data_IF_351701478697
#
_entry.id   IF_351701478697
#
_cell.length_a   1.000
_cell.length_b   1.000
_cell.length_c   1.000
_cell.angle_alpha   90.00
_cell.angle_beta   90.00
_cell.angle_gamma   90.00
#
_symmetry.space_group_name_H-M   'P 1'
#
loop_
_entity.id
_entity.type
_entity.pdbx_description
1 polymer ?
#
# COMPACT_ATOMS: atom_id res chain seq x y z
N UNK A 1 24.14 -3.72 -3.90
CA UNK A 1 23.35 -4.21 -4.56
C UNK A 1 22.41 -5.58 -5.00
N UNK A 2 23.15 -5.85 -6.43
CA UNK A 2 22.96 -7.30 -6.22
C UNK A 2 22.60 -8.38 -5.45
N UNK A 3 23.63 -8.51 -5.15
CA UNK A 3 24.28 -9.58 -4.08
C UNK A 3 23.16 -9.47 -2.43
N UNK A 4 22.65 -8.50 -2.15
CA UNK A 4 21.99 -7.92 -1.19
C UNK A 4 20.25 -8.53 -1.52
N UNK A 5 20.39 -8.24 -2.87
CA UNK A 5 18.81 -8.39 -3.15
C UNK A 5 18.83 -10.14 -3.48
N UNK A 6 19.98 -10.69 -3.95
CA UNK A 6 20.10 -12.21 -4.52
C UNK A 6 19.50 -12.78 -3.12
N UNK A 7 20.38 -12.14 -1.26
CA UNK A 7 20.07 -12.76 -0.16
C UNK A 7 18.95 -12.37 0.29
N UNK A 8 18.23 -11.17 0.54
CA UNK A 8 16.93 -11.25 1.03
C UNK A 8 15.86 -11.72 -0.10
N UNK A 9 16.27 -11.91 -1.05
CA UNK A 9 15.28 -12.99 -1.80
C UNK A 9 15.80 -14.22 -1.29
N UNK A 10 16.57 -14.59 -1.54
CA UNK A 10 16.55 -16.26 -0.81
C UNK A 10 16.07 -16.35 0.78
N UNK A 11 16.01 -15.27 1.42
CA UNK A 11 15.53 -15.10 2.91
C UNK A 11 13.72 -15.14 2.76
N UNK A 12 13.50 -14.11 1.95
CA UNK A 12 12.33 -14.11 1.86
C UNK A 12 11.50 -15.30 1.40
N UNK A 13 12.03 -16.34 0.69
CA UNK A 13 11.95 -17.71 -0.16
C UNK A 13 11.44 -18.63 1.24
N UNK A 14 12.29 -18.69 1.59
CA UNK A 14 12.46 -19.35 3.33
C UNK A 14 11.23 -18.46 4.41
N UNK A 15 11.31 -17.28 4.88
CA UNK A 15 10.71 -16.95 5.70
C UNK A 15 9.30 -17.07 5.79
N UNK A 16 8.27 -16.89 4.33
CA UNK A 16 7.46 -16.39 4.00
C UNK A 16 6.13 -17.91 3.76
N UNK A 17 7.01 -18.77 3.51
CA UNK A 17 6.48 -20.13 3.38
C UNK A 17 6.46 -20.52 4.83
N UNK A 18 7.11 -20.34 5.90
CA UNK A 18 6.85 -20.43 6.94
C UNK A 18 6.42 -20.04 7.54
N UNK A 19 6.02 -18.61 7.59
CA UNK A 19 4.86 -17.91 8.06
C UNK A 19 3.81 -18.19 7.79
N UNK A 20 3.50 -18.36 6.56
CA UNK A 20 2.49 -18.85 5.87
C UNK A 20 2.01 -19.81 6.54
N UNK A 21 2.84 -20.92 6.37
CA UNK A 21 2.18 -22.16 7.15
C UNK A 21 1.61 -22.43 8.60
N UNK A 22 2.47 -21.41 9.55
CA UNK A 22 1.68 -20.75 10.85
C UNK A 22 0.74 -20.60 10.96
N UNK A 23 0.75 -19.34 10.10
CA UNK A 23 -1.28 -19.19 10.04
C UNK A 23 -1.89 -20.07 9.30
N UNK A 24 -1.62 -20.61 8.23
CA UNK A 24 -2.53 -21.55 7.82
C UNK A 24 -3.34 -22.40 8.95
N UNK A 25 -1.78 -23.43 9.61
CA UNK A 25 -2.75 -24.65 10.50
C UNK A 25 -3.18 -23.50 11.97
N UNK A 26 -2.99 -22.07 12.46
CA UNK A 26 -3.58 -21.57 13.12
C UNK A 26 -5.03 -21.07 12.78
N UNK A 27 -5.76 -20.37 11.59
CA UNK A 27 -6.79 -20.04 11.14
C UNK A 27 -7.34 -21.02 9.94
N UNK A 28 -8.20 -22.06 10.41
CA UNK A 28 -9.46 -22.58 9.54
C UNK A 28 -10.12 -21.90 8.38
N UNK A 29 -10.16 -20.57 8.46
CA UNK A 29 -11.15 -19.71 7.38
C UNK A 29 -9.99 -18.40 6.63
N UNK A 30 -8.61 -19.02 6.77
CA UNK A 30 -7.91 -17.70 6.09
C UNK A 30 -8.01 -18.07 4.83
N UNK A 31 -8.25 -16.89 3.86
CA UNK A 31 -8.40 -16.59 2.61
C UNK A 31 -10.27 -16.80 2.30
N UNK A 32 -10.46 -16.51 3.15
CA UNK A 32 -12.33 -16.56 2.90
C UNK A 32 -12.61 -15.18 2.91
N UNK A 33 -13.85 -14.56 2.42
CA UNK A 33 -14.26 -13.05 2.22
C UNK A 33 -14.73 -12.96 3.93
N UNK A 34 -14.70 -11.79 4.14
CA UNK A 34 -15.40 -11.52 5.73
C UNK A 34 -14.64 -12.38 6.78
N UNK A 35 -13.56 -12.75 6.75
CA UNK A 35 -12.80 -13.36 7.86
C UNK A 35 -11.55 -12.72 8.20
N UNK A 36 -11.30 -12.91 9.55
CA UNK A 36 -9.83 -11.66 9.90
C UNK A 36 -8.61 -11.97 9.07
N UNK A 37 -8.84 -12.50 8.12
CA UNK A 37 -7.55 -12.75 7.54
C UNK A 37 -8.05 -13.20 5.83
N UNK A 38 -8.57 -11.87 4.80
CA UNK A 38 -8.87 -12.58 3.72
C UNK A 38 -7.99 -12.29 2.87
N UNK A 39 -8.52 -12.79 1.51
CA UNK A 39 -7.66 -13.04 0.01
C UNK A 39 -7.58 -12.05 -0.72
N UNK A 40 -7.58 -10.67 -0.32
CA UNK A 40 -7.49 -9.57 -1.30
C UNK A 40 -6.75 -9.57 -2.68
N UNK A 41 -6.15 -9.92 -2.38
CA UNK A 41 -5.16 -10.02 -3.88
C UNK A 41 -5.63 -11.09 -4.61
N UNK A 42 -5.91 -12.65 -3.88
CA UNK A 42 -6.50 -13.24 -5.27
C UNK A 42 -7.51 -13.12 -5.94
N UNK A 43 -8.61 -12.02 -5.68
CA UNK A 43 -9.58 -11.55 -6.25
C UNK A 43 -9.06 -10.69 -7.32
N UNK A 44 -7.46 -9.73 -7.27
CA UNK A 44 -6.92 -9.03 -8.11
C UNK A 44 -6.23 -9.48 -9.67
N UNK A 45 -5.59 -10.71 -8.84
CA UNK A 45 -4.77 -11.64 -9.88
C UNK A 45 -6.08 -12.77 -10.72
N UNK A 46 -7.01 -13.00 -9.99
CA UNK A 46 -8.16 -13.61 -10.96
C UNK A 46 -8.63 -12.86 -11.74
N UNK A 47 -8.81 -11.46 -11.59
CA UNK A 47 -9.42 -10.27 -12.54
C UNK A 47 -8.09 -10.40 -13.58
N UNK A 48 -7.13 -10.07 -13.70
CA UNK A 48 -6.10 -10.11 -14.41
C UNK A 48 -5.83 -11.27 -15.01
N UNK A 49 -6.02 -12.25 -14.88
CA UNK A 49 -5.97 -13.38 -15.08
C UNK A 49 -7.29 -13.94 -16.30
N UNK A 50 -8.23 -13.32 -15.77
CA UNK A 50 -10.00 -13.43 -16.47
C UNK A 50 -9.51 -12.22 -17.73
N UNK A 51 -9.15 -11.11 -17.70
CA UNK A 51 -8.49 -10.37 -18.89
C UNK A 51 -7.76 -10.47 -19.84
N UNK A 52 -6.76 -11.75 -19.12
CA UNK A 52 -5.93 -12.19 -20.32
C UNK A 52 -6.58 -13.16 -21.18
N UNK A 53 -7.48 -13.61 -20.69
CA UNK A 53 -8.33 -15.08 -21.41
C UNK A 53 -9.23 -14.34 -22.28
N UNK A 54 -10.11 -13.08 -22.09
CA UNK A 54 -11.47 -12.73 -22.73
C UNK A 54 -10.62 -11.40 -23.14
N UNK A 55 -9.39 -11.18 -23.15
CA UNK A 55 -8.53 -10.09 -23.67
C UNK A 55 -9.29 -8.43 -23.55
N UNK A 56 -8.84 -7.42 -24.72
CA UNK A 56 -9.35 -6.11 -24.28
C UNK A 56 -10.45 -5.82 -24.45
N UNK A 57 -11.73 -7.18 -25.04
CA UNK A 57 -13.18 -6.49 -25.32
C UNK A 57 -13.51 -6.65 -23.63
N UNK A 58 -12.82 -7.24 -22.59
CA UNK A 58 -13.85 -7.53 -21.19
C UNK A 58 -13.30 -5.80 -20.30
N UNK A 59 -12.37 -5.17 -20.93
CA UNK A 59 -11.84 -4.01 -20.23
C UNK A 59 -13.01 -2.89 -20.36
N UNK A 60 -13.36 -2.21 -19.10
CA UNK A 60 -14.16 -1.06 -19.23
C UNK A 60 -14.21 -0.39 -20.35
N UNK A 61 -15.33 0.72 -20.77
CA UNK A 61 -15.59 1.62 -21.53
C UNK A 61 -14.41 2.88 -21.31
N UNK A 62 -13.69 3.18 -22.41
CA UNK A 62 -12.93 4.12 -22.03
C UNK A 62 -11.01 3.80 -21.89
N UNK A 63 -11.34 2.36 -21.28
CA UNK A 63 -9.87 2.21 -20.29
C UNK A 63 -8.64 2.43 -21.13
N UNK A 64 -8.78 1.87 -22.67
CA UNK A 64 -7.50 1.76 -23.04
C UNK A 64 -7.35 2.96 -23.80
N UNK A 65 -7.94 4.22 -23.44
CA UNK A 65 -8.53 5.23 -23.88
C UNK A 65 -7.36 5.81 -22.69
N UNK A 66 -7.87 5.98 -21.64
CA UNK A 66 -7.31 6.36 -20.70
C UNK A 66 -6.32 5.82 -20.35
N UNK A 67 -5.33 4.71 -20.94
CA UNK A 67 -4.17 4.12 -20.44
C UNK A 67 -3.06 4.72 -21.48
N UNK A 68 -3.42 4.97 -22.86
CA UNK A 68 -2.22 6.17 -23.83
C UNK A 68 -2.51 6.83 -23.06
N UNK A 69 -3.54 7.70 -22.60
CA UNK A 69 -3.03 9.14 -22.18
C UNK A 69 -2.72 9.26 -21.16
N UNK A 70 -2.76 8.59 -20.15
CA UNK A 70 -1.62 8.45 -19.18
C UNK A 70 -0.21 8.17 -19.54
N UNK A 71 -0.02 7.52 -20.76
CA UNK A 71 1.39 6.82 -20.84
C UNK A 71 1.86 7.77 -21.51
N UNK A 72 1.34 8.59 -22.49
CA UNK A 72 1.89 10.04 -23.31
C UNK A 72 2.10 10.78 -22.35
N UNK A 73 1.66 11.03 -21.04
CA UNK A 73 1.36 12.05 -20.15
C UNK A 73 2.84 12.10 -18.97
N UNK A 74 2.60 10.39 -19.10
CA UNK A 74 3.80 10.10 -18.11
C UNK A 74 5.34 10.37 -19.29
N UNK A 75 5.08 10.02 -20.13
CA UNK A 75 6.40 9.96 -21.05
C UNK A 75 6.81 11.71 -20.94
N UNK A 76 5.86 12.67 -21.36
CA UNK A 76 5.85 13.79 -21.14
C UNK A 76 6.48 14.50 -20.26
N UNK A 77 6.47 14.26 -19.04
CA UNK A 77 6.14 14.60 -17.60
C UNK A 77 7.54 14.09 -17.36
N UNK A 78 8.15 12.99 -17.53
CA UNK A 78 9.14 12.38 -17.28
C UNK A 78 10.43 13.19 -18.38
N UNK A 79 9.98 13.16 -19.53
CA UNK A 79 10.95 14.49 -20.40
C UNK A 79 11.25 15.45 -20.08
N UNK A 80 10.35 15.85 -19.57
CA UNK A 80 10.34 17.89 -19.15
C UNK A 80 11.04 17.66 -17.92
N UNK A 81 10.71 16.73 -17.17
CA UNK A 81 11.81 16.14 -15.52
C UNK A 81 13.13 16.45 -16.15
N UNK A 82 13.18 15.63 -17.27
CA UNK A 82 14.43 15.31 -17.53
C UNK A 82 15.29 16.72 -18.39
N UNK A 83 14.68 17.27 -19.28
CA UNK A 83 15.25 18.78 -19.40
C UNK A 83 15.24 19.79 -18.80
N UNK A 84 14.45 20.05 -17.95
CA UNK A 84 14.30 21.34 -16.84
C UNK A 84 15.24 20.50 -15.57
N UNK A 85 16.32 21.41 -15.76
CA UNK A 85 17.13 21.19 -15.18
C UNK A 85 17.84 20.90 -13.43
N UNK A 86 18.55 20.52 -12.64
CA UNK A 86 18.32 19.76 -11.13
C UNK A 86 16.88 20.73 -10.37
N UNK A 87 17.44 21.92 -10.69
CA UNK A 87 16.92 23.17 -9.43
C UNK A 87 15.13 22.94 -9.77
N UNK A 88 14.90 22.68 -11.09
CA UNK A 88 13.10 22.97 -10.91
C UNK A 88 12.90 21.22 -11.44
N UNK A 89 13.48 20.55 -11.68
CA UNK A 89 13.33 19.03 -11.98
C UNK A 89 12.52 18.38 -10.14
N UNK A 90 13.19 18.90 -8.83
CA UNK A 90 13.02 18.36 -7.78
C UNK A 90 10.96 18.98 -8.15
N UNK A 91 10.62 20.02 -8.45
CA UNK A 91 9.14 20.12 -7.94
C UNK A 91 8.16 19.45 -9.16
N UNK A 92 8.62 18.66 -9.88
CA UNK A 92 8.00 17.92 -10.89
C UNK A 92 7.73 16.79 -10.45
N UNK A 93 6.31 16.17 -10.37
CA UNK A 93 6.08 14.83 -9.42
C UNK A 93 6.55 13.82 -10.65
N UNK A 94 6.90 12.66 -10.31
CA UNK A 94 7.19 11.67 -10.70
C UNK A 94 5.89 10.61 -10.79
N UNK A 95 5.50 10.61 -11.91
CA UNK A 95 4.06 9.69 -12.40
C UNK A 95 4.48 7.93 -11.67
N UNK A 96 5.19 7.66 -11.51
CA UNK A 96 5.44 6.10 -10.77
C UNK A 96 5.08 6.26 -9.74
N UNK A 97 5.55 7.11 -9.07
CA UNK A 97 5.22 7.28 -7.68
C UNK A 97 3.50 8.09 -7.18
N UNK A 98 2.91 8.90 -8.13
CA UNK A 98 1.66 8.88 -8.11
C UNK A 98 0.68 7.67 -8.39
N UNK A 99 0.90 6.94 -8.99
CA UNK A 99 0.58 6.04 -9.47
C UNK A 99 0.17 5.09 -8.29
N UNK A 100 1.15 4.64 -7.10
CA UNK A 100 1.27 3.41 -6.53
C UNK A 100 -0.02 3.26 -5.90
N UNK A 101 -0.52 5.13 -4.82
CA UNK A 101 -1.40 5.11 -3.76
C UNK A 101 -2.65 4.76 -4.47
N UNK A 102 -3.11 4.75 -5.91
CA UNK A 102 -4.42 4.61 -6.84
C UNK A 102 -4.42 3.27 -7.16
N UNK A 103 -3.41 2.53 -7.09
CA UNK A 103 -3.16 0.88 -7.07
C UNK A 103 -3.16 0.00 -5.73
N UNK A 104 -3.03 0.85 -4.56
CA UNK A 104 -2.36 -0.34 -3.40
C UNK A 104 -3.85 0.37 -2.40
N UNK A 105 -3.68 1.84 -2.16
CA UNK A 105 -4.73 2.44 -1.63
C UNK A 105 -4.17 3.36 -1.20
N UNK A 106 -5.47 5.03 -0.60
CA UNK A 106 -4.79 6.11 -0.09
C UNK A 106 -4.21 6.26 1.01
N UNK A 107 -3.71 5.01 2.16
CA UNK A 107 -3.54 4.82 3.58
C UNK A 107 -1.53 5.03 2.97
N UNK A 108 -0.78 4.24 1.69
CA UNK A 108 0.39 4.50 1.62
C UNK A 108 0.17 6.06 1.06
N UNK A 109 -0.59 6.85 0.90
CA UNK A 109 -0.20 8.35 0.48
C UNK A 109 0.18 9.03 1.89
N UNK A 110 -0.51 8.42 2.92
CA UNK A 110 -0.49 9.07 3.78
C UNK A 110 1.15 8.36 4.41
N UNK A 111 1.72 6.96 4.65
CA UNK A 111 2.70 6.96 5.29
C UNK A 111 3.35 7.36 4.13
N UNK A 112 4.04 7.55 2.79
CA UNK A 112 4.57 8.70 2.26
C UNK A 112 5.09 10.05 2.21
N UNK A 113 3.89 10.39 2.92
CA UNK A 113 3.82 11.95 3.79
C UNK A 113 4.59 12.08 5.19
N UNK A 114 4.62 11.31 5.42
CA UNK A 114 4.42 11.16 7.00
C UNK A 114 6.07 10.73 6.73
N UNK A 115 6.65 9.70 6.14
CA UNK A 115 7.43 9.19 5.86
C UNK A 115 8.60 10.10 4.90
N UNK A 116 8.29 11.28 4.14
CA UNK A 116 8.61 12.37 3.75
C UNK A 116 9.28 13.20 4.51
N UNK A 117 8.48 13.22 5.92
CA UNK A 117 8.66 14.69 6.32
C UNK A 117 9.98 14.36 7.72
N UNK A 118 9.32 12.52 7.93
CA UNK A 118 10.45 12.33 8.94
C UNK A 118 11.84 12.30 8.13
N UNK A 119 12.04 12.00 7.25
CA UNK A 119 12.90 12.08 6.15
C UNK A 119 13.87 13.03 6.01
N UNK A 120 13.12 14.56 5.90
CA UNK A 120 12.97 16.14 5.90
C UNK A 120 13.98 16.65 7.05
N UNK A 121 13.04 15.98 7.76
CA UNK A 121 13.72 16.36 9.36
C UNK A 121 14.89 15.92 9.64
N UNK A 122 15.16 14.37 9.02
CA UNK A 122 16.47 13.87 9.77
C UNK A 122 17.41 14.57 8.68
N UNK A 123 17.30 14.75 6.92
CA UNK A 123 18.39 14.89 6.68
C UNK A 123 18.77 17.03 6.79
N UNK A 124 17.41 17.41 7.99
CA UNK A 124 18.38 18.56 8.39
C UNK A 124 19.31 18.63 9.41
N UNK A 125 19.23 17.76 10.02
CA UNK A 125 19.62 17.02 11.11
C UNK A 125 21.25 16.17 10.96
N UNK A 126 20.94 15.23 10.03
CA UNK A 126 22.33 14.72 9.92
C UNK A 126 22.43 14.05 8.33
N UNK A 127 22.85 14.70 7.34
CA UNK A 127 22.92 14.14 5.74
C UNK A 127 23.57 13.10 5.73
N UNK A 128 24.85 12.93 6.32
CA UNK A 128 25.74 11.40 6.27
C UNK A 128 24.46 10.37 6.71
N UNK A 129 24.18 10.47 8.11
CA UNK A 129 23.66 9.06 7.99
C UNK A 129 22.26 8.97 7.04
N UNK A 130 21.58 9.83 7.00
CA UNK A 130 20.03 10.01 6.10
C UNK A 130 20.64 9.38 4.70
N UNK A 131 21.53 9.88 4.06
CA UNK A 131 22.24 8.88 2.90
C UNK A 131 22.53 7.94 2.71
N UNK A 132 22.81 7.38 3.88
CA UNK A 132 23.30 6.03 4.11
C UNK A 132 21.98 5.24 4.30
N UNK A 133 21.01 5.44 5.72
CA UNK A 133 20.27 5.04 5.83
C UNK A 133 18.34 4.91 5.54
N UNK A 134 18.52 5.75 5.00
CA UNK A 134 17.25 6.63 4.39
C UNK A 134 16.55 5.17 3.61
N UNK A 135 17.01 4.58 2.93
CA UNK A 135 16.42 3.75 1.80
C UNK A 135 15.91 2.84 2.48
N UNK A 136 16.61 2.20 3.58
CA UNK A 136 16.91 1.24 4.49
C UNK A 136 15.56 1.45 5.36
N UNK A 137 15.15 2.48 6.33
CA UNK A 137 13.90 3.08 6.83
C UNK A 137 12.61 3.02 6.03
N UNK A 138 12.76 4.10 5.18
CA UNK A 138 11.91 3.98 4.20
C UNK A 138 11.25 2.56 4.12
N UNK A 139 12.29 1.97 3.29
CA UNK A 139 12.11 0.28 2.51
C UNK A 139 10.88 -0.14 4.06
N UNK A 140 10.89 0.14 5.42
CA UNK A 140 11.01 -0.84 6.79
C UNK A 140 9.32 0.32 6.99
N UNK A 141 9.34 1.17 6.85
CA UNK A 141 8.24 2.13 7.41
C UNK A 141 7.29 2.54 6.88
N UNK A 142 7.48 2.67 5.09
CA UNK A 142 6.60 2.83 3.99
C UNK A 142 6.30 1.71 3.74
N UNK A 143 6.93 1.00 2.83
CA UNK A 143 7.19 0.04 2.09
C UNK A 143 6.55 -1.29 2.66
N UNK A 144 6.92 -1.39 3.70
CA UNK A 144 6.57 -2.51 5.18
C UNK A 144 5.44 -2.37 5.53
N UNK A 145 4.64 -0.88 5.26
CA UNK A 145 3.46 -0.65 6.30
C UNK A 145 3.69 -0.68 7.88
N UNK A 146 5.05 -0.60 7.97
CA UNK A 146 5.39 -0.30 9.87
C UNK A 146 5.11 0.64 10.42
N UNK A 147 4.48 1.72 9.67
CA UNK A 147 4.07 3.09 10.46
C UNK A 147 2.56 2.27 11.20
N UNK A 148 1.81 1.74 10.26
CA UNK A 148 0.29 0.97 10.64
C UNK A 148 0.38 -0.34 11.33
N UNK A 149 0.69 -0.79 10.57
CA UNK A 149 0.74 -2.21 11.25
C UNK A 149 1.70 -2.91 12.61
N UNK A 150 2.89 -2.48 12.65
CA UNK A 150 3.53 -2.33 13.83
C UNK A 150 2.65 -2.24 15.29
N UNK A 151 2.10 -0.33 15.26
CA UNK A 151 1.55 -0.25 16.39
C UNK A 151 0.25 -1.30 16.24
N UNK A 152 -0.84 -1.59 14.94
CA UNK A 152 -1.84 -2.68 15.22
C UNK A 152 -1.52 -3.99 16.02
N UNK A 153 -0.30 -4.80 15.15
CA UNK A 153 0.04 -6.05 15.58
C UNK A 153 0.42 -5.86 17.32
N UNK A 154 1.06 -4.72 17.82
CA UNK A 154 0.94 -4.51 18.99
C UNK A 154 0.16 -4.07 19.91
N UNK A 155 -1.34 -3.46 19.54
CA UNK A 155 -2.32 -3.50 20.00
C UNK A 155 -3.07 -5.08 20.42
N UNK A 156 -2.91 -5.42 18.82
CA UNK A 156 -3.50 -6.70 19.10
C UNK A 156 -3.01 -8.15 20.34
N UNK A 157 -2.22 -8.00 19.64
CA UNK A 157 -1.01 -8.52 21.05
C UNK A 157 -1.19 -8.34 22.72
N UNK A 158 -1.37 -7.16 22.76
CA UNK A 158 -1.71 -6.29 23.68
C UNK A 158 -3.46 -6.54 24.51
N UNK A 159 -4.27 -7.20 23.20
CA UNK A 159 -5.87 -7.56 23.66
C UNK A 159 -6.53 -6.26 23.98
N UNK A 160 -5.71 -5.19 23.40
CA UNK A 160 -6.27 -3.76 23.58
C UNK A 160 -8.43 -3.95 22.43
N UNK A 161 -8.95 -3.83 23.23
CA UNK A 161 -10.69 -3.69 23.12
C UNK A 161 -10.62 -2.45 22.01
N UNK A 162 -11.21 -2.36 20.84
CA UNK A 162 -10.88 -1.00 20.11
C UNK A 162 -12.41 -0.26 20.63
N UNK A 163 -11.79 1.10 21.28
CA UNK A 163 -12.42 1.44 22.41
C UNK A 163 -13.87 2.33 21.70
N UNK A 164 -13.74 2.25 20.50
CA UNK A 164 -15.47 2.93 19.36
C UNK A 164 -15.22 1.85 18.28
N UNK A 165 -16.41 1.12 18.75
CA UNK A 165 -17.01 0.26 17.34
C UNK A 165 -17.71 1.34 16.40
N UNK A 166 -16.99 1.92 15.53
CA UNK A 166 -18.17 2.22 14.40
C UNK A 166 -18.65 1.13 13.06
N UNK A 167 -19.62 1.36 12.81
CA UNK A 167 -20.76 0.25 12.01
C UNK A 167 -21.41 1.02 11.24
N UNK A 168 -20.74 1.58 9.73
CA UNK A 168 -21.79 1.90 8.99
C UNK A 168 -23.32 0.94 8.55
N UNK A 169 -24.46 1.92 9.03
CA UNK A 169 -25.87 1.36 8.75
C UNK A 169 -26.10 2.19 7.83
N UNK A 170 -27.43 1.73 7.26
CA UNK A 170 -28.55 2.63 6.42
C UNK A 170 -29.01 3.74 7.56
N UNK A 171 -29.40 4.55 6.95
CA UNK A 171 -29.86 5.69 7.91
C UNK A 171 -30.98 5.22 8.58
N UNK A 172 -32.22 4.41 7.92
CA UNK A 172 -33.13 3.55 9.28
C UNK A 172 -33.07 3.29 9.87
N UNK A 173 -31.63 1.95 9.53
CA UNK A 173 -31.30 1.16 10.61
C UNK A 173 -30.83 2.22 12.11
N UNK A 174 -30.04 3.26 11.62
CA UNK A 174 -28.96 4.25 12.54
C UNK A 174 -29.91 4.74 13.44
N UNK A 175 -31.13 5.31 12.66
CA UNK A 175 -32.51 6.04 13.66
C UNK A 175 -32.48 4.91 14.82
N UNK A 176 -33.02 3.68 14.21
CA UNK A 176 -33.75 2.55 15.05
C UNK A 176 -32.99 1.69 16.15
N UNK A 177 -31.25 2.25 15.77
CA UNK A 177 -30.46 1.61 17.14
C UNK A 177 -30.60 2.96 17.84
N UNK A 178 -30.51 4.15 17.63
CA UNK A 178 -30.14 5.28 18.16
C UNK A 178 -31.69 5.55 19.28
N UNK A 179 -32.58 5.19 18.96
CA UNK A 179 -33.81 5.12 19.45
C UNK A 179 -34.28 3.86 20.26
N UNK A 180 -33.34 2.31 20.41
CA UNK A 180 -33.08 1.79 21.34
C UNK A 180 -32.19 1.85 22.28
N UNK A 181 -30.98 2.46 22.16
CA UNK A 181 -30.30 2.82 23.14
C UNK A 181 -30.47 4.17 23.99
N UNK A 182 -31.29 4.86 23.64
CA UNK A 182 -31.89 6.03 24.14
C UNK A 182 -32.96 5.73 24.94
N UNK A 183 -33.44 4.41 25.05
CA UNK A 183 -34.30 4.06 25.82
C UNK A 183 -33.84 3.35 27.18
#
# INVERSE_FOLDING_TARGET
>A
MVVSQVIGTAMGCVISPCVFWVFYNAFTDMGQPGTAYPAPYALVYRSMAMLGIEGFSALPSHCLQLCYEFFFASILINGIRHSVGKKWAKYIPLPMAMAIPFYIGSYIAIDMCVGSLILFVWQKLNRAKTDAFGPAVASGLICGDGIWTLPSSILALAKVTPPICMKFLSSSDNARVDAFLGS
#
